data_IF_087472917574
#
_entry.id   IF_087472917574
#
_cell.length_a   1.000
_cell.length_b   1.000
_cell.length_c   1.000
_cell.angle_alpha   90.00
_cell.angle_beta   90.00
_cell.angle_gamma   90.00
#
_symmetry.space_group_name_H-M   'P 1'
#
loop_
_entity.id
_entity.type
_entity.pdbx_description
1 polymer ?
#
# COMPACT_ATOMS: atom_id res chain seq x y z
N UNK A 1 7.14 -11.56 -11.87
CA UNK A 1 7.22 -10.15 -12.03
C UNK A 1 5.76 -9.51 -11.36
N UNK A 2 5.70 -8.97 -10.59
CA UNK A 2 4.09 -8.12 -10.27
C UNK A 2 4.04 -7.23 -11.14
N UNK A 3 2.75 -7.03 -11.97
CA UNK A 3 1.95 -6.54 -12.60
C UNK A 3 2.06 -4.91 -12.10
N UNK A 4 3.27 -4.33 -12.93
CA UNK A 4 2.55 -2.62 -12.41
C UNK A 4 3.72 -2.40 -11.14
N UNK A 5 4.86 -3.06 -11.19
CA UNK A 5 6.06 -2.98 -9.95
C UNK A 5 6.71 -2.07 -10.71
N UNK A 6 6.96 -2.05 -11.53
CA UNK A 6 8.54 -1.19 -12.24
C UNK A 6 7.92 -0.05 -12.79
N UNK A 7 6.51 0.36 -12.69
CA UNK A 7 6.00 1.89 -13.14
C UNK A 7 5.72 2.58 -11.24
N UNK A 8 5.46 1.70 -10.37
CA UNK A 8 5.38 2.11 -9.68
C UNK A 8 6.69 2.51 -8.67
N UNK A 9 8.29 1.34 -8.84
CA UNK A 9 9.30 1.91 -8.04
C UNK A 9 9.95 3.23 -9.26
N UNK A 10 9.67 3.54 -10.63
CA UNK A 10 10.10 4.78 -11.52
C UNK A 10 9.73 6.11 -10.90
N UNK A 11 8.13 5.22 -10.08
CA UNK A 11 7.55 6.95 -10.13
C UNK A 11 7.59 7.36 -8.51
N UNK A 12 8.34 6.35 -7.94
CA UNK A 12 8.74 6.64 -6.43
C UNK A 12 10.38 6.37 -5.63
N UNK A 13 10.77 6.54 -6.75
CA UNK A 13 12.14 6.89 -6.97
C UNK A 13 12.48 8.28 -6.08
N UNK A 14 13.30 7.87 -5.07
CA UNK A 14 14.05 8.55 -3.75
C UNK A 14 12.40 9.13 -2.82
N UNK A 15 11.32 8.23 -2.74
CA UNK A 15 10.65 8.16 -1.82
C UNK A 15 10.05 7.04 -1.52
N UNK A 16 11.11 6.20 -1.33
CA UNK A 16 11.64 4.50 -0.54
C UNK A 16 11.17 4.56 0.85
N UNK A 17 11.33 5.91 1.45
CA UNK A 17 11.52 5.89 2.83
C UNK A 17 9.80 6.66 3.29
N UNK A 18 9.46 6.50 2.36
CA UNK A 18 7.70 7.04 3.03
C UNK A 18 6.46 6.14 2.93
N UNK A 19 7.31 4.39 2.37
CA UNK A 19 6.08 3.74 2.42
C UNK A 19 6.96 2.00 2.50
N UNK A 20 6.12 1.28 3.18
CA UNK A 20 6.36 -0.13 2.83
C UNK A 20 5.71 -1.04 1.97
N UNK A 21 6.07 -2.31 1.12
CA UNK A 21 5.27 -2.76 0.68
C UNK A 21 4.89 -4.00 1.07
N UNK A 22 3.78 -4.63 1.35
CA UNK A 22 3.18 -5.37 2.10
C UNK A 22 2.69 -6.91 1.43
N UNK A 23 2.21 -7.60 1.83
CA UNK A 23 0.61 -8.15 1.07
C UNK A 23 1.68 -8.97 -0.15
N UNK A 24 0.90 -9.78 -1.03
CA UNK A 24 1.29 -10.59 -2.25
C UNK A 24 2.40 -9.84 -3.07
N UNK A 25 2.73 -8.39 -2.93
CA UNK A 25 3.92 -8.06 -3.91
C UNK A 25 4.92 -8.48 -3.14
N UNK A 26 4.98 -7.84 -1.99
CA UNK A 26 6.54 -7.96 -1.47
C UNK A 26 6.60 -9.95 -0.96
N UNK A 27 5.98 -10.89 -0.93
CA UNK A 27 5.97 -11.84 -1.21
C UNK A 27 6.29 -12.60 -2.28
N UNK A 28 6.03 -12.23 -3.23
CA UNK A 28 6.20 -12.34 -4.89
C UNK A 28 8.03 -11.84 -5.21
N UNK A 29 8.19 -11.12 -4.41
CA UNK A 29 9.94 -10.06 -4.87
C UNK A 29 10.68 -11.21 -4.09
N UNK A 30 10.11 -11.48 -2.17
CA UNK A 30 10.99 -12.35 -1.85
C UNK A 30 11.17 -13.85 -2.52
N UNK A 31 9.89 -14.28 -2.97
CA UNK A 31 9.60 -15.47 -3.65
C UNK A 31 10.87 -15.51 -4.85
N UNK A 32 10.84 -14.69 -5.46
CA UNK A 32 11.59 -14.43 -6.88
C UNK A 32 13.60 -14.19 -6.68
N UNK A 33 13.43 -13.54 -5.64
CA UNK A 33 14.90 -13.50 -4.92
C UNK A 33 15.54 -14.65 -4.29
N UNK A 34 14.92 -15.63 -3.79
CA UNK A 34 14.80 -16.99 -3.30
C UNK A 34 14.67 -18.32 -4.38
N UNK A 35 14.75 -17.84 -5.91
CA UNK A 35 14.41 -18.79 -6.98
C UNK A 35 13.25 -19.51 -7.26
N UNK A 36 12.07 -18.85 -6.33
CA UNK A 36 11.18 -20.01 -6.10
C UNK A 36 9.98 -19.02 -7.30
N UNK A 37 8.95 -20.07 -7.53
CA UNK A 37 8.19 -19.97 -8.44
C UNK A 37 7.20 -19.28 -7.47
N UNK A 38 6.82 -17.78 -7.92
CA UNK A 38 5.93 -16.73 -7.15
C UNK A 38 4.65 -17.08 -7.52
N UNK A 39 4.12 -16.72 -6.78
CA UNK A 39 2.48 -16.61 -7.29
C UNK A 39 1.80 -14.92 -7.75
N UNK A 40 2.01 -14.72 -9.20
CA UNK A 40 1.09 -13.64 -9.32
C UNK A 40 0.55 -13.17 -8.87
N UNK A 41 0.43 -12.01 -8.10
CA UNK A 41 -0.81 -10.82 -7.75
C UNK A 41 -0.76 -9.46 -8.59
N UNK A 42 -2.00 -9.14 -9.01
CA UNK A 42 -1.99 -7.63 -9.51
C UNK A 42 -2.28 -6.70 -8.85
N UNK A 43 -2.18 -6.60 -7.03
CA UNK A 43 -2.53 -5.57 -6.23
C UNK A 43 -1.37 -5.24 -5.17
N UNK A 44 -0.62 -4.03 -5.21
CA UNK A 44 0.17 -3.24 -4.30
C UNK A 44 -0.60 -3.08 -3.12
N UNK A 45 -0.01 -3.66 -2.07
CA UNK A 45 -0.50 -3.08 -0.45
C UNK A 45 0.51 -2.29 0.32
N UNK A 46 0.36 -1.32 0.41
CA UNK A 46 1.35 -0.72 1.21
C UNK A 46 0.81 0.57 2.49
N UNK A 47 2.29 0.00 3.54
CA UNK A 47 1.97 1.24 4.67
C UNK A 47 2.40 2.40 4.34
N UNK A 48 2.07 3.53 4.91
CA UNK A 48 2.68 4.52 4.64
C UNK A 48 3.49 4.67 6.07
N UNK A 49 4.48 5.44 6.21
CA UNK A 49 5.42 5.80 6.91
C UNK A 49 4.90 7.15 7.32
N UNK A 50 4.41 7.29 8.70
CA UNK A 50 3.32 8.65 8.93
C UNK A 50 4.83 9.71 9.27
N UNK A 51 5.48 9.05 9.87
CA UNK A 51 6.53 10.04 10.91
C UNK A 51 7.37 10.45 9.64
N UNK A 52 7.70 9.86 8.23
CA UNK A 52 8.25 10.44 7.53
C UNK A 52 7.58 10.88 5.86
N UNK A 53 6.39 11.26 6.02
CA UNK A 53 5.32 11.19 5.48
C UNK A 53 5.52 12.90 4.79
N UNK A 54 5.61 13.29 3.75
CA UNK A 54 6.30 14.63 3.09
C UNK A 54 4.89 14.81 2.34
N UNK A 55 4.41 16.32 2.15
CA UNK A 55 3.61 16.69 0.93
C UNK A 55 3.67 16.21 -0.21
N UNK A 56 4.85 16.31 -0.47
CA UNK A 56 5.65 16.05 -1.24
C UNK A 56 5.02 14.54 -2.58
N UNK A 57 5.32 14.19 -1.18
CA UNK A 57 4.93 12.35 -1.58
C UNK A 57 3.44 11.85 -1.75
N UNK A 58 2.55 12.79 -1.08
CA UNK A 58 1.19 12.86 -0.96
C UNK A 58 0.63 13.65 -2.85
N UNK A 59 1.61 14.43 -3.24
CA UNK A 59 1.17 14.77 -4.50
C UNK A 59 1.67 13.96 -5.41
N UNK A 60 2.91 13.38 -5.43
CA UNK A 60 3.68 12.31 -6.63
C UNK A 60 2.49 11.40 -6.49
N UNK A 61 2.28 10.64 -5.46
CA UNK A 61 1.35 9.46 -5.41
C UNK A 61 -0.52 10.19 -5.92
N UNK A 62 -0.72 11.12 -6.06
CA UNK A 62 -1.83 11.69 -7.12
C UNK A 62 -1.35 11.95 -8.59
N UNK A 63 -0.19 12.19 -8.78
CA UNK A 63 -0.06 11.99 -10.07
C UNK A 63 0.24 10.63 -10.17
N UNK A 64 0.56 9.62 -10.03
CA UNK A 64 0.56 8.27 -10.14
C UNK A 64 -0.96 7.83 -10.49
N UNK A 65 -2.19 8.15 -9.24
CA UNK A 65 -3.06 7.61 -9.81
C UNK A 65 -3.93 8.40 -11.01
N UNK A 66 -3.77 10.04 -11.08
CA UNK A 66 -4.10 10.35 -12.16
C UNK A 66 -3.43 9.77 -13.50
N UNK A 67 -2.06 9.41 -13.27
CA UNK A 67 -1.45 8.92 -14.50
C UNK A 67 -1.87 7.53 -15.23
N UNK A 68 -1.81 6.18 -13.79
CA UNK A 68 -2.74 4.93 -14.61
C UNK A 68 -4.20 5.60 -14.49
N UNK A 69 -4.57 6.23 -14.35
CA UNK A 69 -6.53 6.56 -14.58
C UNK A 69 -7.36 5.43 -13.99
N UNK A 70 -7.00 5.35 -12.62
CA UNK A 70 -7.95 4.89 -12.08
C UNK A 70 -9.54 4.82 -11.82
N UNK A 71 -10.21 4.28 -12.32
CA UNK A 71 -11.17 4.42 -12.61
C UNK A 71 -12.31 4.51 -10.78
N UNK A 72 -11.63 3.76 -10.12
CA UNK A 72 -12.35 3.86 -8.42
C UNK A 72 -11.66 3.83 -7.97
N UNK A 73 -12.03 4.90 -6.47
CA UNK A 73 -11.14 5.61 -5.70
C UNK A 73 -12.38 5.59 -4.61
N UNK A 74 -11.20 4.94 -3.64
CA UNK A 74 -12.08 4.75 -2.62
C UNK A 74 -11.52 5.15 -1.58
N UNK A 75 -12.08 5.50 0.09
CA UNK A 75 -11.55 5.92 1.34
C UNK A 75 -12.54 5.16 2.01
N UNK A 76 -11.34 4.36 2.90
CA UNK A 76 -12.20 3.74 4.05
C UNK A 76 -11.54 4.72 5.24
N UNK A 77 -12.33 4.64 6.57
CA UNK A 77 -12.22 4.85 7.65
C UNK A 77 -12.34 4.06 8.74
N UNK A 78 -11.37 3.27 9.35
CA UNK A 78 -11.93 2.64 10.72
C UNK A 78 -12.26 3.11 11.36
N UNK A 79 -13.61 2.93 12.15
CA UNK A 79 -14.47 3.38 13.45
C UNK A 79 -14.02 2.43 14.69
N UNK A 80 -12.83 2.24 15.03
CA UNK A 80 -12.36 1.68 16.48
C UNK A 80 -12.01 2.47 17.26
N UNK A 81 -11.10 2.02 18.35
CA UNK A 81 -10.27 2.67 19.81
C UNK A 81 -8.77 3.27 18.79
N UNK A 82 -8.51 3.08 17.54
CA UNK A 82 -7.53 3.36 16.73
C UNK A 82 -7.81 3.70 15.57
N UNK A 83 -8.39 5.13 15.39
CA UNK A 83 -8.40 5.34 14.08
C UNK A 83 -7.37 6.02 12.62
N UNK A 84 -8.13 5.63 11.55
CA UNK A 84 -7.17 4.80 10.55
C UNK A 84 -7.44 5.04 9.37
N UNK A 85 -7.17 5.76 8.05
CA UNK A 85 -7.39 5.73 7.01
C UNK A 85 -7.16 4.79 6.12
N UNK A 86 -7.49 4.28 5.25
CA UNK A 86 -6.93 3.37 3.84
C UNK A 86 -7.84 4.00 2.71
N UNK A 87 -6.67 3.90 1.50
CA UNK A 87 -7.65 4.10 0.35
C UNK A 87 -7.10 3.54 -0.84
N UNK A 88 -8.31 3.10 -1.72
CA UNK A 88 -8.46 2.25 -2.96
C UNK A 88 -8.49 2.46 -3.91
N UNK A 89 -7.42 1.71 -5.05
CA UNK A 89 -7.67 2.65 -6.09
C UNK A 89 -7.59 1.72 -7.12
N UNK A 90 -8.80 0.98 -7.96
CA UNK A 90 -9.08 0.21 -8.80
C UNK A 90 -9.45 0.64 -10.41
N UNK A 91 -9.07 -0.58 -11.05
CA UNK A 91 -9.59 -0.40 -12.53
C UNK A 91 -8.62 0.68 -13.63
N UNK A 92 -7.03 0.79 -13.47
CA UNK A 92 -6.66 1.23 -14.20
C UNK A 92 -6.97 1.56 -15.23
N UNK A 93 -6.91 2.83 -16.27
CA UNK A 93 -7.16 2.76 -17.36
C UNK A 93 -5.91 2.44 -18.55
N UNK A 94 -4.99 2.43 -17.63
CA UNK A 94 -3.29 1.92 -18.45
C UNK A 94 -3.27 0.67 -17.78
N UNK A 95 -3.17 -0.56 -18.79
CA UNK A 95 -3.09 -1.72 -18.23
C UNK A 95 -1.14 -1.94 -17.51
N UNK A 96 -0.20 -0.87 -17.75
CA UNK A 96 1.09 -0.99 -17.49
C UNK A 96 1.31 -0.59 -15.79
N UNK A 97 0.44 -0.32 -15.34
CA UNK A 97 -0.15 0.04 -13.50
C UNK A 97 -0.34 -1.15 -13.20
N UNK A 98 -0.16 -1.53 -11.51
CA UNK A 98 -1.02 -2.47 -10.99
C UNK A 98 -2.63 -2.56 -10.91
N UNK A 99 -3.10 -3.44 -10.96
CA UNK A 99 -4.82 -3.55 -11.14
C UNK A 99 -5.49 -2.65 -10.19
N UNK A 100 -4.92 -2.71 -8.59
CA UNK A 100 -5.15 -2.49 -7.41
C UNK A 100 -4.27 -1.81 -6.90
N UNK A 101 -4.13 -0.56 -6.01
CA UNK A 101 -3.33 -0.35 -5.17
C UNK A 101 -3.73 0.40 -3.83
N UNK A 102 -3.86 0.16 -2.29
CA UNK A 102 -3.90 0.15 -1.49
C UNK A 102 -2.79 0.89 -0.58
N UNK A 103 -3.75 2.06 0.12
CA UNK A 103 -2.53 2.65 0.60
C UNK A 103 -2.99 2.30 2.67
N UNK A 104 -2.34 2.00 3.70
CA UNK A 104 -2.76 2.27 4.68
C UNK A 104 -2.40 3.34 5.44
N UNK A 105 -2.93 4.11 5.91
CA UNK A 105 -2.38 5.03 6.98
C UNK A 105 -2.84 4.74 8.64
N UNK A 106 -1.78 4.94 9.56
CA UNK A 106 -2.24 4.97 10.86
C UNK A 106 -2.92 5.87 11.61
N UNK A 107 -2.94 7.08 11.24
CA UNK A 107 -3.63 8.53 11.38
C UNK A 107 -4.73 9.09 10.22
N UNK A 108 -5.72 9.66 11.11
CA UNK A 108 -6.44 10.44 10.13
C UNK A 108 -5.72 11.75 9.28
N UNK A 109 -6.32 12.20 8.22
CA UNK A 109 -5.86 13.07 7.32
C UNK A 109 -4.10 13.12 6.62
N UNK A 110 -3.40 12.48 7.33
CA UNK A 110 -1.99 12.54 7.22
C UNK A 110 -2.45 12.78 5.12
N UNK A 111 -2.91 11.84 4.58
CA UNK A 111 -2.97 11.90 3.26
C UNK A 111 -4.07 12.93 2.63
N UNK A 112 -3.29 14.11 2.32
CA UNK A 112 -4.01 15.32 1.56
C UNK A 112 -4.01 15.03 0.09
N UNK A 113 -5.15 14.75 -0.53
CA UNK A 113 -5.21 14.82 -1.78
C UNK A 113 -5.98 16.20 -2.28
N UNK A 114 -5.31 16.39 -3.16
CA UNK A 114 -6.26 17.88 -3.98
C UNK A 114 -7.57 17.88 -4.03
N UNK A 115 -8.43 18.70 -4.01
CA UNK A 115 -10.13 18.93 -4.06
C UNK A 115 -10.51 18.34 -5.41
N UNK A 116 -9.60 18.11 -6.30
CA UNK A 116 -9.85 16.89 -7.51
C UNK A 116 -9.56 16.01 -7.53
N UNK A 117 -9.63 15.61 -6.09
CA UNK A 117 -9.37 13.67 -6.36
C UNK A 117 -10.76 12.57 -6.34
N UNK A 118 -12.16 13.46 -5.87
CA UNK A 118 -13.05 12.96 -5.74
C UNK A 118 -13.06 11.47 -5.59
N UNK A 119 -12.84 11.31 -4.32
CA UNK A 119 -12.58 9.73 -3.32
C UNK A 119 -14.03 9.72 -2.82
N UNK A 120 -14.46 8.32 -2.98
CA UNK A 120 -15.88 8.20 -2.43
C UNK A 120 -15.49 7.39 -1.17
N UNK A 121 -16.42 6.97 -0.55
CA UNK A 121 -16.44 6.25 0.79
C UNK A 121 -16.52 4.80 0.04
N UNK A 122 -15.74 3.95 0.66
CA UNK A 122 -16.15 1.98 0.72
C UNK A 122 -17.42 1.72 0.97
N UNK A 123 -17.75 1.07 -0.18
CA UNK A 123 -19.18 0.61 0.28
C UNK A 123 -19.39 -0.15 1.52
N UNK A 124 -19.93 -0.53 1.81
CA UNK A 124 -20.42 -1.31 3.21
C UNK A 124 -20.30 -2.84 3.08
N UNK A 125 -20.85 -3.09 2.06
CA UNK A 125 -20.33 -4.59 1.40
C UNK A 125 -19.30 -4.87 0.68
N UNK A 126 -18.24 -4.23 0.74
CA UNK A 126 -16.49 -4.32 0.46
C UNK A 126 -15.75 -4.74 1.73
N UNK A 127 -16.31 -5.70 1.97
CA UNK A 127 -15.38 -5.78 3.47
C UNK A 127 -14.37 -4.92 4.02
N UNK A 128 -14.25 -4.36 5.12
CA UNK A 128 -13.24 -3.79 5.83
C UNK A 128 -12.37 -4.80 6.04
N UNK A 129 -11.16 -4.93 4.65
CA UNK A 129 -9.88 -5.79 5.22
C UNK A 129 -9.62 -5.88 6.26
N UNK A 130 -9.54 -7.17 6.80
CA UNK A 130 -9.13 -7.56 8.55
C UNK A 130 -6.87 -7.29 7.88
N UNK A 131 -6.64 -6.80 6.95
CA UNK A 131 -5.29 -6.41 6.82
C UNK A 131 -5.03 -5.03 7.59
N UNK A 132 -6.06 -4.02 7.42
CA UNK A 132 -6.34 -2.61 7.85
C UNK A 132 -6.22 -2.71 9.29
N UNK A 133 -7.28 -3.53 9.74
CA UNK A 133 -7.90 -3.93 11.00
C UNK A 133 -6.40 -4.24 11.79
N UNK A 134 -5.57 -4.84 11.50
CA UNK A 134 -4.08 -5.12 12.18
C UNK A 134 -3.24 -4.51 12.00
N UNK A 135 -2.86 -3.56 11.07
CA UNK A 135 -1.90 -2.29 10.90
C UNK A 135 -2.73 -1.12 12.18
N UNK A 136 -3.61 -1.16 12.00
CA UNK A 136 -3.87 -0.09 13.93
C UNK A 136 -3.15 -0.66 14.77
N UNK A 137 -2.32 -1.83 15.27
CA UNK A 137 -1.98 -2.00 16.19
C UNK A 137 -0.64 -1.08 16.48
N UNK A 138 0.07 -1.25 16.89
CA UNK A 138 1.04 0.11 17.31
C UNK A 138 2.19 -0.58 16.97
N UNK A 139 1.81 -1.93 17.61
CA UNK A 139 2.73 -3.05 17.79
C UNK A 139 3.06 -3.25 16.31
N UNK A 140 1.99 -3.70 15.61
CA UNK A 140 2.34 -4.51 14.16
C UNK A 140 2.88 -3.80 13.31
N UNK A 141 2.55 -2.00 13.24
CA UNK A 141 2.97 -0.71 12.32
C UNK A 141 5.17 -0.82 12.61
N UNK A 142 5.00 -0.27 14.00
CA UNK A 142 6.36 -0.73 14.01
C UNK A 142 7.40 -1.49 14.02
N UNK A 143 6.75 -2.94 14.38
CA UNK A 143 7.07 -3.89 13.62
C UNK A 143 7.58 -4.04 12.40
N UNK A 144 6.53 -4.20 11.32
CA UNK A 144 6.52 -4.03 10.24
C UNK A 144 7.41 -2.78 9.78
N UNK A 145 7.93 -2.01 10.38
CA UNK A 145 8.75 -0.85 9.31
C UNK A 145 10.61 -1.18 10.03
N UNK A 146 10.22 -1.90 11.49
CA UNK A 146 11.54 -2.05 11.67
C UNK A 146 11.72 -3.24 10.58
N UNK A 147 11.41 -4.20 10.38
CA UNK A 147 11.87 -5.25 9.50
C UNK A 147 11.01 -5.33 8.56
N UNK A 148 11.51 -4.24 7.42
CA UNK A 148 11.29 -3.75 6.16
C UNK A 148 12.88 -3.82 5.61
N UNK A 149 13.09 -4.34 4.28
CA UNK A 149 14.10 -3.75 3.41
C UNK A 149 14.34 -3.16 2.38
N UNK A 150 15.13 -2.29 1.74
CA UNK A 150 15.41 -1.75 0.71
C UNK A 150 15.32 -2.66 -0.28
N UNK A 151 14.52 -3.44 -1.38
CA UNK A 151 14.85 -4.15 -2.30
C UNK A 151 14.65 -3.97 -3.77
N UNK A 152 15.49 -4.04 -4.95
CA UNK A 152 15.10 -3.40 -5.75
C UNK A 152 14.83 -2.36 -6.15
N UNK A 153 15.43 -1.10 -5.33
CA UNK A 153 14.55 -0.03 -5.51
C UNK A 153 12.74 0.73 -5.23
N UNK A 154 12.48 -0.58 -4.16
CA UNK A 154 11.53 -0.46 -3.19
C UNK A 154 11.44 -0.83 -2.46
N UNK A 155 11.27 -0.48 -0.97
CA UNK A 155 10.92 -0.63 0.27
C UNK A 155 9.79 -1.39 0.75
N UNK A 156 10.51 -2.64 1.15
CA UNK A 156 9.55 -4.09 1.17
C UNK A 156 9.18 -4.67 2.76
N UNK A 157 8.50 -5.53 3.35
CA UNK A 157 8.43 -5.95 4.28
C UNK A 157 9.39 -7.14 4.67
N UNK A 158 10.21 -7.60 5.13
CA UNK A 158 10.74 -8.57 5.53
C UNK A 158 9.74 -10.16 5.58
N UNK A 159 10.45 -11.22 5.34
CA UNK A 159 9.44 -12.90 5.49
C UNK A 159 8.97 -12.55 6.64
N UNK A 160 9.88 -11.99 8.12
CA UNK A 160 9.26 -12.10 9.51
C UNK A 160 8.15 -11.65 9.70
N UNK A 161 8.18 -10.50 9.19
CA UNK A 161 6.76 -9.25 9.35
C UNK A 161 5.74 -9.99 8.36
N UNK A 162 5.74 -10.25 7.32
CA UNK A 162 4.83 -10.43 6.10
C UNK A 162 4.29 -11.82 7.00
N UNK A 163 5.04 -12.96 7.73
CA UNK A 163 4.13 -13.68 8.38
C UNK A 163 3.31 -13.35 9.53
N UNK A 164 3.97 -12.30 10.33
CA UNK A 164 3.73 -11.63 11.49
C UNK A 164 1.89 -11.44 11.00
N UNK A 165 1.74 -10.81 9.61
CA UNK A 165 0.48 -9.65 9.29
C UNK A 165 -0.10 -10.69 8.70
N UNK A 166 0.18 -12.20 7.72
CA UNK A 166 -0.51 -13.43 7.94
C UNK A 166 -1.47 -13.82 8.97
N UNK A 167 -0.16 -14.12 9.78
CA UNK A 167 -1.03 -14.83 11.44
C UNK A 167 -2.36 -14.04 11.71
N UNK A 168 -2.71 -13.02 11.78
CA UNK A 168 -3.63 -12.09 11.84
C UNK A 168 -4.76 -11.77 10.79
N UNK A 169 -4.60 -11.81 9.68
CA UNK A 169 -5.48 -12.03 8.28
C UNK A 169 -6.56 -12.57 8.32
N UNK A 170 -7.42 -13.10 9.12
CA UNK A 170 -8.36 -13.84 8.89
C UNK A 170 -9.79 -13.23 9.52
#
# INVERSE_FOLDING_TARGET
MVRGIDKFREFFTGYEGNYVIIGGTACEMHEEIYAQTPRATKDIDIILIVEALSSDFAAKFWEFVKTAGYRQRNKGTGNGECRHEYYRFKEPGNPDFPYQIELFSRNIGVVKFPDDAHITPIPVDDDLSSLSAILMDDDYYNYTIEHSTLEEGVHIANIESLICLKCRAY
#
